data_IF_363339789209
#
_entry.id   IF_363339789209
#
_cell.length_a   1.000
_cell.length_b   1.000
_cell.length_c   1.000
_cell.angle_alpha   90.00
_cell.angle_beta   90.00
_cell.angle_gamma   90.00
#
_symmetry.space_group_name_H-M   'P 1'
#
loop_
_entity.id
_entity.type
_entity.pdbx_description
1 polymer ?
#
# COMPACT_ATOMS: atom_id res chain seq x y z
N UNK A 1 13.81 -20.86 1.83
CA UNK A 1 12.84 -19.74 1.38
C UNK A 1 12.63 -18.59 2.16
N UNK A 2 12.63 -17.41 1.48
CA UNK A 2 13.01 -16.41 2.09
C UNK A 2 11.66 -15.73 3.27
N UNK A 3 11.33 -14.90 4.39
CA UNK A 3 10.41 -14.88 4.80
C UNK A 3 9.42 -13.93 3.63
N UNK A 4 8.07 -13.70 3.99
CA UNK A 4 6.84 -13.72 3.46
C UNK A 4 6.93 -12.27 3.47
N UNK A 5 6.90 -11.50 2.15
CA UNK A 5 6.63 -9.75 1.99
C UNK A 5 5.58 -9.85 1.17
N UNK A 6 4.34 -9.04 2.01
CA UNK A 6 3.04 -8.95 1.81
C UNK A 6 3.47 -7.98 0.68
N UNK A 7 3.19 -7.26 -0.61
CA UNK A 7 2.89 -6.02 -1.16
C UNK A 7 1.58 -5.69 -1.54
N UNK A 8 1.07 -4.87 -0.85
CA UNK A 8 -0.15 -4.36 -1.71
C UNK A 8 -0.18 -3.22 -2.66
N UNK A 9 -0.42 -3.94 -4.03
CA UNK A 9 -0.25 -2.46 -5.00
C UNK A 9 -1.71 -2.48 -5.60
N UNK A 10 -1.45 -1.49 -6.51
CA UNK A 10 -2.79 -0.92 -7.07
C UNK A 10 -2.50 0.47 -7.50
N UNK A 11 -3.78 1.45 -7.98
CA UNK A 11 -3.86 2.58 -7.86
C UNK A 11 -4.53 2.99 -6.59
N UNK A 12 -3.42 4.65 -5.99
CA UNK A 12 -3.64 5.25 -4.91
C UNK A 12 -5.06 5.34 -4.82
N UNK A 13 -6.04 5.30 -3.47
CA UNK A 13 -7.05 5.91 -3.60
C UNK A 13 -8.14 4.12 -3.25
N UNK A 14 -7.23 2.94 -3.37
CA UNK A 14 -7.96 1.71 -3.72
C UNK A 14 -7.97 0.87 -2.63
N UNK A 15 -7.99 1.88 -1.20
CA UNK A 15 -8.52 1.02 0.02
C UNK A 15 -7.05 -0.09 0.43
N UNK A 16 -5.78 0.36 -0.05
CA UNK A 16 -4.83 -0.49 0.49
C UNK A 16 -4.68 -0.19 2.16
N UNK A 17 -5.16 0.93 2.96
CA UNK A 17 -4.48 0.79 3.98
C UNK A 17 -5.51 0.34 5.34
N UNK A 18 -6.77 0.39 4.30
CA UNK A 18 -7.50 -0.49 4.83
C UNK A 18 -7.28 -1.71 5.22
N UNK A 19 -6.92 -2.53 4.01
CA UNK A 19 -6.30 -4.04 3.56
C UNK A 19 -5.47 -4.32 4.58
N UNK A 20 -4.24 -3.46 4.43
CA UNK A 20 -2.71 -3.44 5.15
C UNK A 20 -3.52 -3.68 6.52
N UNK A 21 -4.34 -3.20 6.98
CA UNK A 21 -4.42 -2.83 8.58
C UNK A 21 -5.33 -3.95 9.18
N UNK A 22 -5.93 -4.37 8.09
CA UNK A 22 -6.92 -6.05 8.78
C UNK A 22 -5.64 -7.12 8.52
N UNK A 23 -4.84 -7.54 7.47
CA UNK A 23 -3.86 -7.93 7.46
C UNK A 23 -2.89 -8.21 8.81
N UNK A 24 -2.95 -7.19 9.08
CA UNK A 24 -2.12 -6.54 10.57
C UNK A 24 -2.87 -7.46 12.08
N UNK A 25 -4.19 -7.61 11.64
CA UNK A 25 -4.88 -8.29 12.61
C UNK A 25 -4.51 -9.92 12.77
N UNK A 26 -4.18 -9.99 11.90
CA UNK A 26 -4.05 -12.18 11.79
C UNK A 26 -2.57 -11.92 12.21
N UNK A 27 -2.59 -13.14 13.04
CA UNK A 27 -1.66 -13.34 13.78
C UNK A 27 -0.58 -13.99 13.49
N UNK A 28 0.41 -13.52 13.67
CA UNK A 28 1.82 -13.20 13.03
C UNK A 28 2.49 -12.39 11.75
N UNK A 29 1.46 -11.54 11.34
CA UNK A 29 1.82 -10.56 10.27
C UNK A 29 1.89 -8.75 11.19
N UNK A 30 2.86 -8.44 10.49
CA UNK A 30 2.78 -6.83 10.60
C UNK A 30 2.93 -6.22 9.30
N UNK A 31 2.29 -4.86 9.67
CA UNK A 31 2.23 -3.84 8.64
C UNK A 31 3.25 -2.59 8.65
N UNK A 32 3.77 -2.22 7.71
CA UNK A 32 4.83 -1.25 8.13
C UNK A 32 4.49 0.22 6.97
N UNK A 33 3.15 -0.02 6.93
CA UNK A 33 2.47 1.10 6.02
C UNK A 33 3.13 1.05 4.55
N UNK A 34 3.93 2.56 4.01
CA UNK A 34 4.08 2.72 2.87
C UNK A 34 5.67 3.23 3.62
N UNK A 35 6.58 2.02 3.80
CA UNK A 35 7.89 1.76 3.82
C UNK A 35 8.99 2.47 3.14
N UNK A 36 8.06 2.63 1.68
CA UNK A 36 9.10 3.33 0.98
C UNK A 36 9.36 4.58 1.07
N UNK A 37 8.81 5.75 2.00
CA UNK A 37 8.95 6.60 2.85
C UNK A 37 9.60 7.20 3.65
N UNK A 38 10.25 5.81 4.70
CA UNK A 38 10.72 6.47 5.72
C UNK A 38 11.68 7.24 6.47
N UNK A 39 12.58 7.18 4.82
CA UNK A 39 13.92 7.94 4.65
C UNK A 39 13.23 9.24 4.80
N UNK A 40 12.65 10.14 3.77
CA UNK A 40 11.93 11.08 3.96
C UNK A 40 11.38 11.87 4.72
N UNK A 41 10.54 10.86 5.70
CA UNK A 41 9.08 11.14 6.00
C UNK A 41 9.44 10.66 7.64
N UNK A 42 10.23 9.94 7.77
CA UNK A 42 10.23 9.13 9.09
C UNK A 42 12.09 9.92 9.68
N UNK A 43 12.89 9.81 9.06
CA UNK A 43 14.18 10.17 9.01
C UNK A 43 14.54 12.00 8.83
N UNK A 44 14.48 12.32 7.75
CA UNK A 44 14.62 13.22 7.05
C UNK A 44 13.60 14.83 7.95
N UNK A 45 12.13 14.10 7.98
CA UNK A 45 10.99 15.16 8.31
C UNK A 45 10.50 14.82 9.46
N UNK A 46 10.73 13.53 10.02
CA UNK A 46 10.14 13.27 11.98
C UNK A 46 8.71 13.53 11.60
N UNK A 47 8.01 12.98 10.68
CA UNK A 47 6.19 12.70 10.64
C UNK A 47 5.83 11.94 11.39
N UNK A 48 4.82 12.56 11.97
CA UNK A 48 3.80 11.41 13.18
C UNK A 48 3.79 9.99 12.81
N UNK A 49 3.94 9.25 13.21
CA UNK A 49 3.57 7.97 13.35
C UNK A 49 2.13 7.27 13.45
N UNK A 50 1.31 6.22 12.85
CA UNK A 50 0.39 5.92 13.66
C UNK A 50 -0.20 5.14 15.02
N UNK A 51 1.18 5.69 15.41
CA UNK A 51 0.63 5.45 17.04
C UNK A 51 0.50 6.25 17.89
N UNK A 52 0.67 8.07 17.38
CA UNK A 52 0.24 8.96 17.60
C UNK A 52 1.88 10.15 17.87
N UNK A 53 2.59 8.87 17.82
CA UNK A 53 3.92 9.85 18.75
C UNK A 53 4.50 10.47 17.01
N UNK A 54 5.66 11.31 17.09
CA UNK A 54 6.34 11.05 16.20
C UNK A 54 7.21 10.05 15.29
N UNK A 55 7.94 10.14 14.32
CA UNK A 55 8.84 9.15 14.59
C UNK A 55 10.22 9.08 15.22
N UNK A 56 10.85 10.05 15.33
CA UNK A 56 11.89 9.70 16.61
C UNK A 56 11.61 9.70 18.08
N UNK A 57 10.18 9.52 18.70
CA UNK A 57 9.67 8.61 19.88
C UNK A 57 9.38 7.82 19.42
N UNK A 58 8.77 7.20 18.38
CA UNK A 58 7.71 6.00 18.16
C UNK A 58 8.60 4.71 18.82
N UNK A 59 8.45 3.51 19.64
CA UNK A 59 8.87 3.03 20.02
C UNK A 59 9.68 1.68 19.02
N UNK A 60 8.49 1.68 18.42
CA UNK A 60 8.94 0.66 17.50
C UNK A 60 10.08 1.11 16.36
N UNK A 61 10.18 1.91 15.93
CA UNK A 61 10.83 2.78 14.77
C UNK A 61 12.12 2.88 15.92
N UNK A 62 12.62 3.63 16.75
CA UNK A 62 13.05 3.62 17.69
C UNK A 62 13.86 2.23 17.91
N UNK A 63 12.89 0.99 17.99
CA UNK A 63 13.76 -0.39 18.31
C UNK A 63 14.59 -0.79 16.53
N UNK A 64 13.38 -0.32 15.62
CA UNK A 64 14.10 -0.96 13.94
C UNK A 64 15.65 -0.31 13.89
N UNK A 65 15.49 0.99 14.67
CA UNK A 65 16.90 1.98 14.05
C UNK A 65 17.91 1.49 14.61
N UNK A 66 17.91 0.90 16.27
CA UNK A 66 18.97 0.18 16.58
C UNK A 66 19.29 -1.11 16.03
N UNK A 67 17.88 -2.17 15.79
CA UNK A 67 18.35 -3.42 15.44
C UNK A 67 18.90 -3.20 13.99
N UNK A 68 18.49 -2.33 12.99
CA UNK A 68 19.00 -2.56 11.93
C UNK A 68 20.35 -1.70 11.45
N UNK A 69 20.55 -0.83 12.37
CA UNK A 69 21.37 0.08 11.86
C UNK A 69 22.13 0.79 13.24
N UNK A 70 21.93 -0.10 14.71
CA UNK A 70 23.01 0.47 15.66
C UNK A 70 22.22 1.76 15.98
N UNK A 71 21.51 1.97 15.15
CA UNK A 71 20.55 3.66 16.30
C UNK A 71 20.58 4.39 14.51
N UNK A 72 19.45 5.34 14.80
CA UNK A 72 19.26 6.04 13.27
C UNK A 72 19.81 7.53 13.01
N UNK A 73 20.62 7.70 13.90
CA UNK A 73 22.42 8.39 14.05
C UNK A 73 23.06 7.72 13.17
N UNK A 74 23.34 6.90 13.13
CA UNK A 74 24.37 5.85 11.98
C UNK A 74 24.09 5.92 10.47
N UNK A 75 22.48 6.28 10.37
CA UNK A 75 22.16 6.63 8.89
C UNK A 75 22.38 7.57 7.89
N UNK A 76 23.17 7.21 6.78
CA UNK A 76 23.41 8.77 5.87
C UNK A 76 21.57 8.81 5.54
N UNK A 77 21.31 9.67 5.87
CA UNK A 77 19.79 10.27 5.53
C UNK A 77 19.77 10.58 4.20
N UNK A 78 20.69 11.44 4.12
CA UNK A 78 20.57 12.22 2.65
C UNK A 78 21.14 11.57 1.60
N UNK A 79 21.77 10.63 1.62
CA UNK A 79 22.46 9.51 0.72
C UNK A 79 21.15 8.60 1.01
N UNK A 80 19.97 7.82 1.88
CA UNK A 80 19.22 7.10 1.85
C UNK A 80 18.27 7.64 0.87
N UNK A 81 17.66 9.03 1.08
CA UNK A 81 17.09 10.17 0.46
C UNK A 81 17.35 10.13 -1.49
N UNK A 82 18.69 10.09 -1.12
CA UNK A 82 19.15 10.10 -2.95
C UNK A 82 19.03 8.89 -3.43
N UNK A 83 19.78 7.73 -2.79
CA UNK A 83 19.22 6.60 -3.42
C UNK A 83 17.72 6.07 -4.04
N UNK A 84 16.85 6.38 -2.99
CA UNK A 84 15.84 6.56 -3.51
C UNK A 84 15.17 7.30 -4.49
N UNK A 85 15.32 8.55 -4.40
CA UNK A 85 15.16 9.53 -5.50
C UNK A 85 15.79 8.84 -6.65
N UNK A 86 16.88 8.53 -6.42
CA UNK A 86 17.61 7.92 -8.16
C UNK A 86 16.74 6.70 -8.51
N UNK A 87 16.36 6.15 -7.53
CA UNK A 87 16.21 4.49 -8.11
C UNK A 87 14.65 4.53 -7.89
N UNK A 88 13.59 4.98 -7.02
CA UNK A 88 12.58 4.81 -7.29
C UNK A 88 11.70 5.25 -8.35
N UNK A 89 11.92 5.37 -8.95
CA UNK A 89 10.97 6.23 -10.43
C UNK A 89 10.35 5.79 -11.46
N UNK A 90 9.21 5.45 -11.97
CA UNK A 90 8.09 4.90 -13.06
C UNK A 90 9.32 4.48 -14.79
N UNK A 91 10.08 5.74 -14.91
CA UNK A 91 11.08 5.52 -15.71
C UNK A 91 12.24 5.05 -15.69
N UNK A 92 12.15 4.22 -14.76
CA UNK A 92 13.54 3.13 -14.31
C UNK A 92 12.89 1.47 -13.96
N UNK A 93 11.66 1.77 -14.34
CA UNK A 93 11.13 0.31 -14.15
C UNK A 93 11.35 -0.80 -15.35
N UNK A 94 12.09 -0.60 -16.54
CA UNK A 94 12.66 -1.25 -17.62
C UNK A 94 14.19 -1.83 -17.13
N UNK A 95 14.84 -0.70 -16.12
CA UNK A 95 15.88 -1.27 -15.78
C UNK A 95 16.02 -2.00 -14.54
N UNK A 96 15.09 -1.65 -13.41
CA UNK A 96 14.91 -2.49 -12.15
C UNK A 96 14.89 -3.97 -12.42
N UNK A 97 12.96 -3.42 -13.62
CA UNK A 97 12.59 -4.85 -13.94
C UNK A 97 14.09 -6.18 -14.87
N UNK A 98 14.87 -5.32 -15.01
CA UNK A 98 15.84 -6.22 -15.82
C UNK A 98 15.63 -6.51 -17.21
N UNK A 99 14.78 -6.14 -18.21
CA UNK A 99 14.22 -5.69 -19.09
C UNK A 99 15.20 -4.82 -20.40
N UNK A 100 16.17 -3.50 -19.93
CA UNK A 100 17.05 -2.99 -20.05
C UNK A 100 18.30 -3.08 -18.71
N UNK A 101 19.39 -3.33 -19.47
CA UNK A 101 20.70 -3.48 -18.36
C UNK A 101 20.53 -1.96 -17.29
N UNK A 102 21.22 -2.11 -15.80
CA UNK A 102 20.77 -0.67 -15.32
C UNK A 102 22.10 -0.01 -15.36
N UNK A 103 22.87 -0.20 -16.59
CA UNK A 103 23.69 0.69 -16.55
C UNK A 103 24.52 1.75 -15.41
N UNK A 104 24.34 3.15 -15.20
CA UNK A 104 25.00 3.86 -14.33
C UNK A 104 23.94 3.73 -13.29
N UNK A 105 22.87 2.90 -13.24
CA UNK A 105 21.83 2.69 -12.18
C UNK A 105 22.46 1.64 -11.16
N UNK A 106 23.49 0.56 -11.45
CA UNK A 106 23.79 -0.67 -10.99
C UNK A 106 24.21 -0.61 -9.75
N UNK A 107 24.84 0.26 -9.31
CA UNK A 107 25.64 0.60 -8.22
C UNK A 107 24.25 1.21 -7.06
N UNK A 108 23.24 2.47 -7.84
CA UNK A 108 22.31 2.78 -6.82
C UNK A 108 21.77 1.89 -6.62
N UNK A 109 20.75 0.88 -7.72
CA UNK A 109 20.28 -0.17 -7.40
C UNK A 109 20.55 -1.19 -5.98
N UNK A 110 21.52 -1.75 -6.33
CA UNK A 110 22.43 -2.74 -5.36
C UNK A 110 22.72 -2.11 -4.23
N UNK A 111 22.84 -0.47 -3.58
CA UNK A 111 23.70 0.16 -2.76
C UNK A 111 21.62 0.73 -1.73
N UNK A 112 20.72 0.72 -2.49
CA UNK A 112 19.44 0.80 -2.11
C UNK A 112 18.40 -0.67 -2.29
N UNK A 113 18.68 -1.79 -3.03
CA UNK A 113 18.18 -2.90 -2.17
C UNK A 113 18.67 -3.15 -0.86
N UNK A 114 20.26 -3.26 -0.62
CA UNK A 114 20.28 -3.67 0.75
C UNK A 114 19.94 -2.52 1.69
N UNK A 115 20.26 -1.45 1.33
CA UNK A 115 19.71 -0.73 2.66
C UNK A 115 18.18 -1.36 2.95
N UNK A 116 17.07 -1.39 1.75
CA UNK A 116 16.16 -1.46 1.80
C UNK A 116 16.06 -3.46 3.06
N UNK A 117 16.48 -4.15 2.11
CA UNK A 117 16.62 -5.54 2.88
C UNK A 117 17.09 -5.55 4.33
N UNK A 118 18.38 -4.47 4.66
CA UNK A 118 18.45 -4.57 5.95
C UNK A 118 17.42 -3.55 6.65
N UNK A 119 16.36 -2.90 6.03
CA UNK A 119 15.13 -2.24 7.20
C UNK A 119 14.41 -3.16 7.09
N UNK A 120 13.74 -4.36 6.55
CA UNK A 120 12.57 -4.79 6.14
C UNK A 120 13.62 -6.48 7.37
N UNK A 121 14.87 -6.30 7.45
CA UNK A 121 14.91 -7.70 8.08
C UNK A 121 15.06 -6.98 9.73
N UNK A 122 15.27 -5.75 10.29
CA UNK A 122 15.26 -5.10 11.64
C UNK A 122 13.41 -4.89 11.61
N UNK A 123 12.90 -5.05 10.71
CA UNK A 123 10.82 -4.47 10.70
C UNK A 123 10.78 -6.21 11.36
N UNK A 124 11.47 -6.96 11.13
CA UNK A 124 10.98 -8.44 11.03
C UNK A 124 11.93 -8.99 12.65
N UNK A 125 13.25 -8.57 12.65
CA UNK A 125 13.61 -9.40 14.09
C UNK A 125 12.11 -8.16 15.25
N UNK A 126 12.52 -7.03 15.37
CA UNK A 126 11.95 -6.83 16.88
C UNK A 126 10.33 -6.51 16.38
N UNK A 127 9.67 -6.88 15.45
CA UNK A 127 8.14 -7.52 15.15
C UNK A 127 8.03 -8.53 15.65
N UNK A 128 8.97 -9.92 15.47
CA UNK A 128 8.69 -10.80 15.48
C UNK A 128 7.53 -11.45 14.40
N UNK A 129 7.57 -10.95 13.31
CA UNK A 129 6.59 -11.23 12.24
C UNK A 129 6.70 -12.51 11.44
N UNK A 130 6.41 -13.42 10.98
CA UNK A 130 6.40 -14.11 9.93
C UNK A 130 5.72 -13.52 8.97
N UNK A 131 5.32 -12.83 8.20
CA UNK A 131 4.92 -12.05 7.40
C UNK A 131 4.66 -10.54 7.75
N UNK A 132 5.09 -9.84 6.84
CA UNK A 132 5.64 -8.42 6.75
C UNK A 132 4.72 -7.89 5.68
N UNK A 133 4.16 -7.00 5.66
CA UNK A 133 2.79 -6.53 4.88
C UNK A 133 3.19 -4.80 4.46
N UNK A 134 3.27 -4.48 3.25
CA UNK A 134 3.34 -2.91 2.80
C UNK A 134 2.58 -2.82 1.29
N UNK A 135 1.95 -1.72 1.66
CA UNK A 135 1.19 -0.89 1.23
C UNK A 135 1.86 0.16 0.21
N UNK A 136 3.10 0.68 0.12
CA UNK A 136 3.68 1.66 -0.61
C UNK A 136 3.10 2.03 -1.97
N UNK A 137 2.21 1.01 -2.55
CA UNK A 137 1.62 1.00 -3.95
C UNK A 137 2.55 1.99 -4.81
N UNK A 138 3.66 1.49 -4.77
CA UNK A 138 4.96 2.48 -5.86
C UNK A 138 5.53 0.99 -6.88
N UNK A 139 5.09 0.80 -7.82
CA UNK A 139 6.05 -0.14 -9.35
C UNK A 139 7.33 -0.42 -8.70
N UNK A 140 7.78 0.50 -8.88
CA UNK A 140 9.15 0.40 -8.71
C UNK A 140 9.86 -0.08 -7.56
N UNK A 141 9.05 0.32 -6.69
CA UNK A 141 9.36 0.04 -5.35
C UNK A 141 9.12 -1.67 -5.39
N UNK A 142 8.20 -1.69 -5.78
CA UNK A 142 7.76 -3.06 -5.85
C UNK A 142 8.54 -4.43 -6.75
N UNK A 143 9.20 -3.81 -7.87
CA UNK A 143 10.18 -4.25 -8.85
C UNK A 143 11.50 -4.49 -7.71
N UNK A 144 11.64 -3.49 -7.31
CA UNK A 144 13.56 -3.23 -6.22
C UNK A 144 12.92 -4.58 -4.53
N UNK A 145 11.73 -4.51 -3.79
CA UNK A 145 11.36 -5.59 -2.98
C UNK A 145 11.53 -6.78 -3.79
N UNK A 146 10.97 -7.28 -5.16
CA UNK A 146 11.47 -8.39 -5.84
C UNK A 146 12.47 -9.27 -5.51
N UNK A 147 13.23 -8.23 -5.39
CA UNK A 147 15.05 -8.59 -5.49
C UNK A 147 15.68 -8.44 -4.23
N UNK A 148 14.88 -8.10 -3.24
CA UNK A 148 15.93 -8.85 -1.51
C UNK A 148 15.82 -9.76 -1.38
N UNK A 149 16.71 -10.08 -0.83
CA UNK A 149 18.03 -11.66 -0.93
C UNK A 149 17.27 -12.04 0.59
N UNK A 150 16.09 -11.36 1.33
CA UNK A 150 16.06 -12.01 2.44
C UNK A 150 14.84 -12.00 2.43
N UNK A 151 13.70 -11.82 1.44
CA UNK A 151 12.29 -12.05 1.67
C UNK A 151 11.72 -12.47 0.13
N UNK A 152 10.95 -13.08 0.03
CA UNK A 152 9.87 -14.01 -1.14
C UNK A 152 8.60 -12.71 -0.82
N UNK A 153 8.43 -11.84 -2.04
CA UNK A 153 7.69 -11.04 -2.44
C UNK A 153 6.77 -12.07 -2.61
N UNK A 154 5.40 -11.33 -2.48
CA UNK A 154 3.96 -12.15 -2.46
C UNK A 154 2.65 -10.84 -3.10
N UNK A 155 2.22 -10.77 -3.94
CA UNK A 155 1.26 -9.32 -4.79
C UNK A 155 0.13 -10.02 -4.56
N UNK A 156 -0.27 -8.57 -3.78
CA UNK A 156 -2.19 -8.60 -3.80
C UNK A 156 -2.40 -7.29 -4.57
N UNK A 157 -3.18 -7.40 -5.75
CA UNK A 157 -3.39 -6.42 -6.45
C UNK A 157 -4.45 -6.06 -6.15
N UNK A 158 -4.74 -4.93 -5.46
CA UNK A 158 -5.60 -4.48 -4.91
C UNK A 158 -6.44 -3.75 -6.40
N UNK A 159 -8.04 -4.16 -6.62
CA UNK A 159 -8.32 -3.09 -7.57
C UNK A 159 -9.88 -2.33 -6.85
N UNK A 160 -9.91 -1.18 -7.19
CA UNK A 160 -11.04 -0.46 -6.82
C UNK A 160 -11.55 0.27 -7.96
N UNK A 161 -12.79 0.28 -8.29
CA UNK A 161 -13.68 0.72 -9.30
C UNK A 161 -13.22 2.36 -9.62
N UNK A 162 -12.80 2.61 -11.07
CA UNK A 162 -12.03 3.46 -11.36
C UNK A 162 -13.12 5.05 -10.93
N UNK A 163 -13.90 5.11 -10.88
CA UNK A 163 -14.77 6.05 -10.60
C UNK A 163 -14.76 6.43 -9.30
N UNK A 164 -14.52 5.51 -8.45
CA UNK A 164 -14.20 5.78 -7.08
C UNK A 164 -13.27 6.52 -6.26
N UNK A 165 -11.97 6.02 -7.38
CA UNK A 165 -10.56 6.30 -7.25
C UNK A 165 -10.62 7.64 -8.00
N UNK A 166 -10.70 8.06 -8.72
CA UNK A 166 -11.11 9.66 -9.23
C UNK A 166 -11.70 10.25 -8.58
N UNK A 167 -12.82 9.96 -7.92
CA UNK A 167 -13.88 10.68 -7.15
C UNK A 167 -13.12 11.16 -6.16
N UNK A 168 -12.28 9.92 -4.95
CA UNK A 168 -11.86 10.17 -4.22
C UNK A 168 -10.23 11.37 -4.40
N UNK A 169 -9.87 10.96 -5.59
CA UNK A 169 -8.34 11.82 -5.70
C UNK A 169 -8.85 13.49 -5.82
N UNK A 170 -10.51 13.86 -6.26
CA UNK A 170 -11.01 15.16 -5.90
C UNK A 170 -11.46 15.45 -4.71
N UNK A 171 -11.43 14.96 -3.50
CA UNK A 171 -12.00 15.42 -2.51
C UNK A 171 -10.59 16.09 -1.59
N UNK A 172 -10.59 17.11 -0.63
CA UNK A 172 -9.79 17.31 -0.06
C UNK A 172 -9.92 17.15 1.20
N UNK A 173 -9.03 16.31 1.71
CA UNK A 173 -8.80 15.39 3.13
C UNK A 173 -7.69 15.76 4.17
N UNK A 174 -8.15 16.42 5.23
CA UNK A 174 -6.91 16.59 5.91
C UNK A 174 -5.79 15.36 6.48
N UNK A 175 -4.17 15.90 5.98
CA UNK A 175 -3.51 14.46 6.74
C UNK A 175 -3.52 14.33 8.54
N UNK A 176 -3.75 13.58 9.19
CA UNK A 176 -3.47 13.57 10.84
C UNK A 176 -2.17 13.56 11.18
N UNK A 177 -1.35 14.13 11.97
CA UNK A 177 0.02 14.21 12.56
C UNK A 177 1.23 14.71 11.23
N UNK A 178 0.65 15.34 10.56
CA UNK A 178 1.84 16.24 9.69
C UNK A 178 2.01 17.83 10.18
N UNK A 179 2.79 17.99 10.60
CA UNK A 179 3.12 19.79 10.89
C UNK A 179 1.93 19.72 11.78
N UNK A 180 1.24 21.10 11.54
CA UNK A 180 0.60 21.65 12.63
C UNK A 180 -0.89 21.37 12.20
N UNK A 181 -1.29 19.93 11.61
CA UNK A 181 -2.92 19.54 11.44
C UNK A 181 -3.27 20.52 10.14
N UNK A 182 -2.22 21.49 9.48
CA UNK A 182 -3.05 21.98 8.25
C UNK A 182 -2.97 21.75 7.38
N UNK A 183 -2.29 20.45 7.02
CA UNK A 183 -1.41 19.97 5.60
C UNK A 183 -2.80 19.25 5.32
N UNK A 184 -3.31 19.17 3.60
CA UNK A 184 -4.43 18.37 2.76
C UNK A 184 -3.36 17.60 2.40
N UNK A 185 -4.32 16.07 1.63
CA UNK A 185 -3.79 14.93 0.65
C UNK A 185 -4.01 16.02 -0.68
N UNK A 186 -3.21 16.06 -1.62
CA UNK A 186 -3.42 16.45 -2.86
C UNK A 186 -4.53 15.80 -3.20
N UNK A 187 -4.93 16.98 -4.27
CA UNK A 187 -6.02 17.08 -5.03
C UNK A 187 -5.80 16.90 -6.64
N UNK A 188 -6.29 15.97 -6.74
CA UNK A 188 -6.33 16.10 -8.36
C UNK A 188 -7.04 15.69 -9.14
N UNK A 189 -6.96 16.20 -10.35
CA UNK A 189 -8.28 16.27 -11.42
C UNK A 189 -8.33 14.74 -11.93
N UNK A 190 -9.68 14.04 -12.54
CA UNK A 190 -10.23 12.92 -13.03
C UNK A 190 -9.41 12.38 -14.11
N UNK A 191 -8.96 13.26 -14.92
CA UNK A 191 -8.00 12.89 -15.91
C UNK A 191 -6.59 12.37 -15.69
N UNK A 192 -6.16 12.91 -14.61
CA UNK A 192 -4.75 12.67 -14.09
C UNK A 192 -4.97 11.40 -13.29
N UNK A 193 -6.15 10.63 -12.11
CA UNK A 193 -6.34 9.85 -11.79
C UNK A 193 -7.04 8.96 -12.39
N UNK A 194 -6.96 8.70 -13.85
CA UNK A 194 -7.78 7.97 -14.63
C UNK A 194 -6.76 7.63 -15.03
N UNK A 195 -5.89 8.27 -16.16
CA UNK A 195 -4.31 7.79 -16.73
C UNK A 195 -3.46 7.34 -15.49
N UNK A 196 -3.46 7.89 -13.72
CA UNK A 196 -3.11 6.55 -13.03
C UNK A 196 -3.21 5.50 -12.76
N UNK A 197 -4.28 5.50 -12.71
CA UNK A 197 -5.74 4.10 -12.40
C UNK A 197 -5.20 3.02 -13.53
N UNK A 198 -5.39 3.73 -15.11
CA UNK A 198 -4.95 2.87 -15.90
C UNK A 198 -3.51 2.03 -16.01
N UNK A 199 -2.57 3.15 -15.91
CA UNK A 199 -1.22 2.52 -15.91
C UNK A 199 -0.77 1.69 -14.88
N UNK A 200 -1.35 2.13 -13.25
CA UNK A 200 -0.84 1.13 -12.07
C UNK A 200 -1.40 0.03 -12.21
N UNK A 201 -2.68 0.06 -12.68
CA UNK A 201 -3.56 -1.55 -12.66
C UNK A 201 -2.93 -2.48 -14.14
N UNK A 202 -2.13 -1.52 -15.21
CA UNK A 202 -1.67 -2.55 -16.25
C UNK A 202 -0.13 -3.33 -15.55
N UNK A 203 0.36 -2.35 -15.44
CA UNK A 203 1.85 -2.57 -14.40
C UNK A 203 1.45 -3.38 -13.21
N UNK A 204 0.81 -3.22 -12.32
CA UNK A 204 0.55 -4.30 -11.60
C UNK A 204 0.06 -6.25 -11.91
N UNK A 205 -0.84 -5.92 -13.24
CA UNK A 205 -0.83 -7.01 -13.67
C UNK A 205 0.35 -7.64 -14.25
N UNK A 206 1.47 -7.38 -14.53
CA UNK A 206 2.67 -7.48 -15.75
C UNK A 206 3.54 -7.69 -14.69
N UNK A 207 3.15 -7.09 -13.46
CA UNK A 207 4.43 -8.08 -12.27
C UNK A 207 3.64 -9.24 -11.71
N UNK A 208 2.41 -9.15 -11.68
CA UNK A 208 1.43 -10.15 -10.94
C UNK A 208 1.49 -11.83 -11.63
N UNK A 209 1.79 -11.63 -12.92
CA UNK A 209 2.20 -12.57 -13.83
C UNK A 209 3.61 -13.09 -13.71
N UNK A 210 4.45 -12.18 -13.52
CA UNK A 210 5.70 -12.90 -13.17
C UNK A 210 6.41 -13.39 -11.82
N UNK A 211 5.20 -12.96 -11.26
CA UNK A 211 5.71 -13.14 -9.53
C UNK A 211 5.00 -15.01 -9.22
N UNK A 212 5.86 -15.59 -8.86
CA UNK A 212 5.24 -16.92 -8.24
C UNK A 212 3.29 -17.25 -7.55
N UNK A 213 3.64 -15.86 -6.88
CA UNK A 213 2.52 -16.01 -5.83
C UNK A 213 1.97 -14.37 -5.62
N UNK A 214 0.76 -14.35 -6.55
CA UNK A 214 -0.04 -13.23 -6.84
C UNK A 214 -1.15 -13.17 -6.72
N UNK A 215 -2.07 -12.20 -5.82
CA UNK A 215 -3.69 -12.36 -6.20
C UNK A 215 -4.55 -11.07 -6.45
N UNK A 216 -5.28 -11.10 -6.87
CA UNK A 216 -6.08 -9.77 -7.28
C UNK A 216 -7.75 -9.89 -6.69
N UNK A 217 -8.03 -9.02 -5.67
CA UNK A 217 -9.01 -8.58 -5.15
C UNK A 217 -9.48 -7.36 -5.33
N UNK A 218 -10.57 -7.32 -5.65
CA UNK A 218 -12.01 -6.31 -5.96
C UNK A 218 -11.49 -5.34 -4.35
N UNK A 219 -11.68 -3.98 -3.95
CA UNK A 219 -12.33 -3.09 -2.89
C UNK A 219 -13.75 -3.50 -2.85
N UNK A 220 -14.33 -3.48 -3.23
CA UNK A 220 -15.91 -3.54 -3.07
C UNK A 220 -15.97 -4.97 -2.66
N UNK A 221 -15.30 -6.29 -2.56
CA UNK A 221 -15.77 -7.24 -2.46
C UNK A 221 -15.29 -7.44 -1.20
N UNK A 222 -13.74 -6.81 -0.84
CA UNK A 222 -13.71 -6.95 0.80
C UNK A 222 -13.94 -6.09 1.92
N UNK A 223 -15.00 -4.90 0.92
CA UNK A 223 -15.67 -4.51 2.09
C UNK A 223 -16.99 -5.32 2.32
N UNK A 224 -17.36 -6.04 1.23
CA UNK A 224 -19.10 -6.77 1.16
C UNK A 224 -18.57 -8.20 1.97
N UNK A 225 -17.39 -8.66 1.81
CA UNK A 225 -17.18 -9.96 2.58
C UNK A 225 -15.59 -9.90 2.60
N UNK A 226 -15.07 -9.33 3.80
CA UNK A 226 -13.71 -9.40 4.72
C UNK A 226 -13.40 -10.20 4.86
N UNK A 227 -13.98 -11.25 5.69
CA UNK A 227 -13.41 -12.44 5.76
C UNK A 227 -13.14 -13.88 4.76
N UNK A 228 -14.18 -13.64 3.47
CA UNK A 228 -13.63 -14.30 2.74
C UNK A 228 -12.28 -14.10 1.67
N UNK A 229 -12.36 -12.90 2.02
CA UNK A 229 -11.58 -11.95 0.96
C UNK A 229 -10.18 -12.04 1.70
N UNK A 230 -10.02 -12.17 2.88
CA UNK A 230 -8.80 -12.40 3.52
C UNK A 230 -8.61 -13.63 3.63
N UNK A 231 -9.55 -14.53 3.64
CA UNK A 231 -9.30 -16.24 3.55
C UNK A 231 -8.48 -16.36 2.23
N UNK A 232 -8.89 -15.51 1.12
CA UNK A 232 -8.40 -16.20 -0.41
C UNK A 232 -7.11 -15.09 -0.26
N UNK A 233 -7.01 -13.88 0.04
CA UNK A 233 -5.40 -13.45 0.31
C UNK A 233 -4.65 -14.31 0.82
N UNK A 234 -4.87 -14.90 1.78
CA UNK A 234 -3.64 -15.76 2.51
C UNK A 234 -3.61 -17.30 1.54
N UNK A 235 -4.85 -18.29 1.34
CA UNK A 235 -4.46 -18.98 0.85
C UNK A 235 -4.11 -19.21 -0.75
N UNK A 236 -4.83 -18.00 -1.06
CA UNK A 236 -3.68 -17.69 -2.61
C UNK A 236 -2.42 -17.63 -2.84
N UNK A 237 -1.83 -17.18 -1.68
CA UNK A 237 -0.60 -16.39 -1.38
C UNK A 237 0.40 -17.43 -0.87
N UNK A 238 -0.30 -18.55 0.13
CA UNK A 238 0.20 -19.74 0.52
C UNK A 238 1.11 -18.89 1.74
N UNK A 239 0.20 -18.33 2.65
CA UNK A 239 1.20 -17.41 3.68
C UNK A 239 0.67 -18.56 4.69
N UNK A 240 1.53 -18.54 6.08
CA UNK A 240 1.15 -19.59 7.37
C UNK A 240 0.08 -18.58 8.00
N UNK A 241 -1.08 -19.21 8.03
CA UNK A 241 -1.72 -18.83 9.34
C UNK A 241 -2.39 -20.13 10.03
N UNK A 242 -2.20 -20.40 11.50
CA UNK A 242 -2.71 -21.05 12.36
C UNK A 242 -4.28 -21.28 12.15
N UNK A 243 -4.36 -20.16 12.50
CA UNK A 243 -5.86 -19.54 13.03
C UNK A 243 -6.02 -17.93 12.05
N UNK A 244 -6.75 -17.77 11.30
CA UNK A 244 -7.06 -16.29 11.09
C UNK A 244 -7.36 -15.36 11.80
N UNK A 245 -7.91 -15.76 13.00
CA UNK A 245 -8.19 -14.96 13.73
C UNK A 245 -9.22 -13.87 13.74
N UNK A 246 -10.30 -14.42 12.83
CA UNK A 246 -11.23 -12.73 12.87
C UNK A 246 -12.41 -12.24 13.50
N UNK A 247 -11.48 -12.37 14.92
CA UNK A 247 -12.37 -12.32 16.27
C UNK A 247 -12.56 -10.10 15.93
N UNK A 248 -11.35 -9.60 15.19
CA UNK A 248 -11.28 -8.35 15.24
C UNK A 248 -12.39 -7.74 14.23
N UNK A 249 -13.19 -9.00 13.12
CA UNK A 249 -14.13 -8.65 12.45
C UNK A 249 -15.18 -8.53 12.88
N UNK A 250 -16.35 -7.66 12.96
CA UNK A 250 -18.17 -8.49 12.98
C UNK A 250 -18.77 -7.57 11.93
N UNK A 251 -20.12 -7.80 11.90
CA UNK A 251 -20.85 -8.08 10.50
C UNK A 251 -20.90 -6.17 9.74
N UNK A 252 -20.33 -5.65 9.95
CA UNK A 252 -20.14 -4.17 9.29
C UNK A 252 -18.95 -3.21 10.18
N UNK A 253 -18.31 -4.12 11.22
CA UNK A 253 -17.06 -2.93 11.79
C UNK A 253 -15.87 -3.97 11.58
N UNK A 254 -14.86 -3.53 12.11
CA UNK A 254 -13.25 -4.31 12.48
C UNK A 254 -13.14 -3.27 13.51
N UNK A 255 -12.43 -4.32 14.35
CA UNK A 255 -11.60 -3.40 15.14
C UNK A 255 -10.33 -3.32 14.93
N UNK A 256 -9.82 -2.33 15.01
CA UNK A 256 -8.29 -2.17 14.41
C UNK A 256 -7.42 -1.59 15.65
N UNK A 257 -6.10 -2.22 15.82
CA UNK A 257 -5.38 -1.58 16.72
C UNK A 257 -4.50 -0.71 16.30
N UNK A 258 -3.94 0.32 17.18
CA UNK A 258 -2.68 0.96 16.93
C UNK A 258 -1.70 0.65 15.70
N UNK A 259 -1.47 1.36 14.67
CA UNK A 259 -0.56 1.12 13.67
C UNK A 259 0.88 1.69 13.88
N UNK A 260 1.80 1.41 13.02
CA UNK A 260 3.42 2.12 12.99
C UNK A 260 3.58 2.96 11.41
N UNK A 261 2.23 2.58 11.26
CA UNK A 261 2.46 3.14 9.55
C UNK A 261 3.30 4.76 9.18
N UNK A 262 3.77 5.11 8.97
CA UNK A 262 4.64 6.57 8.91
C UNK A 262 3.62 7.39 7.86
N UNK A 263 3.12 6.78 6.26
CA UNK A 263 2.81 7.38 5.50
C UNK A 263 1.79 6.32 4.87
N UNK A 264 0.53 7.17 4.55
CA UNK A 264 -0.88 6.55 3.85
C UNK A 264 -1.76 7.24 4.44
N UNK A 265 -2.91 6.76 4.08
CA UNK A 265 -4.42 7.34 3.98
C UNK A 265 -4.68 7.96 5.78
N UNK A 266 -5.30 8.85 5.95
CA UNK A 266 -5.74 9.25 7.46
C UNK A 266 -6.04 8.47 8.45
N UNK A 267 -6.43 7.26 7.85
CA UNK A 267 -7.31 5.91 8.14
C UNK A 267 -6.20 5.35 8.74
N UNK A 268 -4.65 5.55 8.78
CA UNK A 268 -3.76 4.80 9.25
C UNK A 268 -3.13 5.24 11.09
N UNK A 269 -4.15 6.27 11.11
CA UNK A 269 -4.07 6.62 12.39
C UNK A 269 -5.49 6.23 13.70
N UNK A 270 -6.31 5.98 13.16
CA UNK A 270 -7.62 5.33 13.11
C UNK A 270 -7.72 4.13 14.39
N UNK A 271 -8.10 4.21 15.30
CA UNK A 271 -7.81 3.07 16.63
C UNK A 271 -9.47 2.55 16.88
N UNK A 272 -9.90 1.69 17.11
CA UNK A 272 -10.91 0.81 17.45
C UNK A 272 -12.15 0.71 16.09
N UNK A 273 -13.04 0.63 16.81
CA UNK A 273 -13.96 0.23 15.49
C UNK A 273 -13.98 1.18 14.43
N UNK A 274 -13.89 0.52 13.43
CA UNK A 274 -13.98 1.50 12.24
C UNK A 274 -15.03 0.16 11.06
N UNK A 275 -16.31 1.35 10.64
CA UNK A 275 -17.25 0.93 9.75
C UNK A 275 -16.66 0.30 8.49
N UNK A 276 -16.93 -0.81 8.22
CA UNK A 276 -17.00 -1.28 6.98
C UNK A 276 -18.15 -0.40 5.97
N UNK A 277 -17.68 0.26 4.90
CA UNK A 277 -18.54 0.82 4.57
C UNK A 277 -18.15 1.45 2.98
N UNK A 278 -18.76 0.94 1.89
CA UNK A 278 -18.37 1.34 0.12
C UNK A 278 -18.58 2.68 0.12
N UNK A 279 -17.37 3.05 0.00
CA UNK A 279 -17.18 4.61 -0.40
C UNK A 279 -18.13 4.59 -2.02
N UNK A 280 -19.46 4.88 -1.58
CA UNK A 280 -20.20 4.89 -3.24
C UNK A 280 -20.68 6.65 -3.40
N UNK A 281 -19.90 7.22 -2.75
CA UNK A 281 -20.72 8.72 -2.42
C UNK A 281 -20.60 9.57 -4.12
N UNK A 282 -19.50 8.84 -4.54
CA UNK A 282 -19.29 9.06 -6.19
C UNK A 282 -20.26 8.80 -7.18
N UNK A 283 -21.10 7.88 -6.49
CA UNK A 283 -22.72 7.68 -7.52
C UNK A 283 -23.63 9.14 -7.54
N UNK A 284 -23.76 9.79 -6.45
CA UNK A 284 -24.45 10.83 -6.35
C UNK A 284 -23.76 12.36 -6.39
N UNK A 285 -22.21 12.36 -6.46
CA UNK A 285 -21.81 13.63 -6.29
C UNK A 285 -21.13 13.64 -7.26
N UNK A 286 -21.23 12.47 -8.38
CA UNK A 286 -20.24 12.88 -9.98
C UNK A 286 -21.71 12.96 -10.62
N UNK A 287 -21.54 13.89 -12.03
CA UNK A 287 -22.17 14.64 -12.50
C UNK A 287 -21.96 12.99 -13.63
N UNK A 288 -23.76 12.59 -14.12
CA UNK A 288 -23.86 11.40 -15.42
C UNK A 288 -22.84 11.62 -16.69
N UNK A 289 -22.24 12.58 -17.08
CA UNK A 289 -21.33 12.96 -17.97
C UNK A 289 -19.93 12.61 -17.36
N UNK A 290 -19.70 12.97 -16.55
CA UNK A 290 -18.29 12.58 -15.95
C UNK A 290 -18.08 10.87 -15.46
N UNK A 291 -18.92 10.60 -15.02
CA UNK A 291 -19.62 9.13 -14.84
C UNK A 291 -19.31 8.30 -15.90
N UNK A 292 -19.86 8.68 -17.32
CA UNK A 292 -20.02 8.48 -18.50
C UNK A 292 -18.80 8.44 -19.27
N UNK A 293 -17.65 9.82 -18.96
CA UNK A 293 -16.40 9.76 -19.35
C UNK A 293 -15.63 8.64 -18.89
N UNK A 294 -15.35 8.60 -17.59
CA UNK A 294 -14.64 7.91 -17.06
C UNK A 294 -15.24 6.20 -17.34
N UNK A 295 -16.44 5.76 -17.37
CA UNK A 295 -16.34 4.46 -17.75
C UNK A 295 -15.98 4.15 -19.89
N UNK A 296 -16.33 5.39 -20.59
CA UNK A 296 -15.90 5.38 -22.07
C UNK A 296 -13.91 5.10 -22.01
N UNK A 297 -13.16 5.41 -20.94
CA UNK A 297 -11.81 5.53 -20.43
C UNK A 297 -11.63 4.26 -19.91
N UNK A 298 -12.21 3.81 -19.24
CA UNK A 298 -11.64 2.94 -18.45
C UNK A 298 -11.80 1.27 -18.74
N UNK A 299 -13.25 1.22 -19.81
CA UNK A 299 -14.23 0.37 -19.73
C UNK A 299 -13.31 -1.09 -19.99
N UNK A 300 -12.79 -1.57 -20.39
CA UNK A 300 -11.69 -2.77 -21.01
C UNK A 300 -11.23 -3.61 -19.69
N UNK A 301 -10.48 -2.19 -18.74
CA UNK A 301 -9.95 -2.98 -17.43
C UNK A 301 -11.14 -3.19 -16.20
N UNK A 302 -12.28 -2.26 -16.47
CA UNK A 302 -13.82 -2.47 -16.20
C UNK A 302 -14.24 -4.12 -16.14
N UNK A 303 -13.99 -3.94 -17.45
CA UNK A 303 -14.85 -5.43 -17.35
C UNK A 303 -13.89 -6.69 -17.55
N UNK A 304 -12.84 -6.28 -17.42
CA UNK A 304 -11.63 -7.95 -17.23
C UNK A 304 -11.66 -7.53 -15.30
N UNK A 305 -11.88 -6.82 -14.90
CA UNK A 305 -12.00 -6.99 -13.46
C UNK A 305 -13.76 -7.10 -12.78
N UNK A 306 -14.32 -7.44 -13.39
CA UNK A 306 -15.71 -7.60 -13.38
C UNK A 306 -16.62 -6.65 -12.66
N UNK A 307 -16.28 -5.37 -13.07
CA UNK A 307 -17.19 -3.70 -13.04
C UNK A 307 -17.88 -4.03 -14.08
N UNK A 308 -19.44 -3.67 -13.77
CA UNK A 308 -20.02 -3.58 -15.13
C UNK A 308 -20.11 -2.15 -15.12
N UNK A 309 -20.13 -1.94 -16.94
CA UNK A 309 -19.64 -0.59 -17.47
C UNK A 309 -20.37 0.24 -17.06
N UNK A 310 -21.97 0.31 -17.00
CA UNK A 310 -22.68 1.31 -16.69
C UNK A 310 -23.21 1.05 -15.06
N UNK A 311 -22.60 1.81 -14.11
CA UNK A 311 -22.95 2.17 -12.77
C UNK A 311 -24.40 1.56 -12.71
N UNK A 312 -24.93 0.17 -12.21
CA UNK A 312 -26.24 -0.33 -11.33
C UNK A 312 -26.95 1.66 -10.82
N UNK A 313 -28.12 2.17 -11.38
CA UNK A 313 -28.81 2.97 -10.14
C UNK A 313 -28.76 1.86 -8.72
N UNK A 314 -28.76 2.40 -7.35
CA UNK A 314 -28.94 1.79 -6.14
C UNK A 314 -30.66 1.48 -6.36
N UNK A 315 -30.63 0.13 -5.74
CA UNK A 315 -32.04 -0.23 -5.56
C UNK A 315 -32.00 0.44 -3.86
N UNK A 316 -32.81 1.28 -3.96
CA UNK A 316 -33.10 1.73 -2.88
C UNK A 316 -34.47 0.60 -1.72
N UNK A 317 -33.46 -0.26 -1.04
CA UNK A 317 -34.25 -0.97 0.32
C UNK A 317 -34.35 0.15 1.59
#
# INVERSE_FOLDING_TARGET
MGTPLVYIGGAGRSGSTLLERMLACVPGYWAVGEAEFIWQRGLQRNDGCGCGCVFSECPFWTAVGAAGFGGWDQVDVDEAVALRVAVDRHRNIDRISGLRGAGKLTDAIASYTQLTDRLYQAVREVSGASVIVDSSKNISYALLLRDLPSFDLRLVHLVRRSHGVAYSWSKRVRKPGVGDGSEFMSVHPPSWAIGLWLADNLLYEALGRRLPRATRIRYEDLIADPRAELSRVVSDLGLPAADLGFAFLADSTADLPASHALSGNPMRAQRGQVVLRADDEWRTAMSRRRRAAISAATWPLLLRYGYPIAPRARQQS
#
